data_IF_008314426870
#
_entry.id   IF_008314426870
#
_cell.length_a   1.000
_cell.length_b   1.000
_cell.length_c   1.000
_cell.angle_alpha   90.00
_cell.angle_beta   90.00
_cell.angle_gamma   90.00
#
_symmetry.space_group_name_H-M   'P 1'
#
loop_
_entity.id
_entity.type
_entity.pdbx_description
1 polymer ?
#
# COMPACT_ATOMS: atom_id res chain seq x y z
N UNK A 1 35.74 -1.36 37.22
CA UNK A 1 35.22 -0.43 36.69
C UNK A 1 34.41 -0.31 35.83
N UNK A 2 33.28 -0.84 35.81
CA UNK A 2 32.34 -1.10 34.55
C UNK A 2 31.34 -0.39 34.39
N UNK A 3 30.97 0.56 33.38
CA UNK A 3 29.63 1.56 33.68
C UNK A 3 28.59 0.87 33.18
N UNK A 4 27.80 0.41 32.84
CA UNK A 4 26.26 0.19 32.67
C UNK A 4 25.46 0.96 32.14
N UNK A 5 25.23 0.90 31.07
CA UNK A 5 24.52 2.31 30.34
C UNK A 5 22.97 1.66 30.49
N UNK A 6 22.04 2.32 30.95
CA UNK A 6 20.95 1.78 30.99
C UNK A 6 20.29 2.56 29.50
N UNK A 7 19.28 1.90 28.77
CA UNK A 7 18.45 1.81 27.93
C UNK A 7 17.10 2.30 27.81
N UNK A 8 16.75 3.52 28.15
CA UNK A 8 15.26 3.44 28.41
C UNK A 8 14.42 3.29 27.17
N UNK A 9 13.11 2.34 26.85
CA UNK A 9 12.51 1.60 26.09
C UNK A 9 11.81 2.78 26.07
N UNK A 10 11.67 3.66 25.20
CA UNK A 10 10.64 4.83 24.73
C UNK A 10 9.67 4.49 23.77
N UNK A 11 8.77 3.45 24.53
CA UNK A 11 7.27 3.36 23.35
C UNK A 11 6.34 4.52 23.49
N UNK A 12 6.55 5.21 22.47
CA UNK A 12 5.11 6.52 22.41
C UNK A 12 4.23 5.42 21.38
N UNK A 13 3.05 4.70 21.73
CA UNK A 13 2.21 4.05 20.62
C UNK A 13 0.78 5.75 21.21
N UNK A 14 0.49 5.95 20.09
CA UNK A 14 -0.32 6.88 19.47
C UNK A 14 -1.22 6.64 18.23
N UNK A 15 -1.65 5.59 18.50
CA UNK A 15 -2.82 4.81 16.95
C UNK A 15 -4.02 5.86 17.29
N UNK A 16 -4.41 7.04 16.47
CA UNK A 16 -5.02 7.33 16.32
C UNK A 16 -5.83 6.84 15.41
N UNK A 17 -6.90 5.96 15.87
CA UNK A 17 -7.81 5.09 14.64
C UNK A 17 -8.78 6.85 14.46
N UNK A 18 -8.87 6.97 13.75
CA UNK A 18 -10.26 7.58 12.29
C UNK A 18 -10.64 6.73 11.41
N UNK A 19 -12.36 5.60 11.41
CA UNK A 19 -12.40 5.11 10.36
C UNK A 19 -12.57 6.07 8.83
N UNK A 20 -11.73 5.81 7.62
CA UNK A 20 -12.86 6.43 6.39
C UNK A 20 -14.01 5.57 6.18
N UNK A 21 -14.89 6.41 6.94
CA UNK A 21 -16.63 6.27 6.57
C UNK A 21 -16.76 6.12 4.95
N UNK A 22 -16.59 4.98 4.02
CA UNK A 22 -17.27 4.50 2.68
C UNK A 22 -18.56 4.41 2.70
N UNK A 23 -18.90 5.62 2.36
CA UNK A 23 -20.27 5.69 1.22
C UNK A 23 -20.50 5.29 0.17
N UNK A 24 -20.47 4.34 -0.43
CA UNK A 24 -20.90 3.97 -1.69
C UNK A 24 -22.21 4.34 -2.19
N UNK A 25 -22.81 5.23 -2.95
CA UNK A 25 -23.99 5.01 -3.84
C UNK A 25 -23.86 5.56 -4.60
N UNK A 26 -24.22 4.78 -6.07
CA UNK A 26 -24.16 5.10 -7.47
C UNK A 26 -25.81 5.81 -7.42
N UNK A 27 -26.93 6.40 -8.11
CA UNK A 27 -26.61 7.05 -9.33
C UNK A 27 -27.62 7.71 -9.41
N UNK A 28 -28.02 8.19 -10.85
CA UNK A 28 -27.79 9.58 -12.15
C UNK A 28 -29.36 10.82 -11.82
N UNK A 29 -28.44 11.95 -11.47
CA UNK A 29 -29.54 12.86 -12.05
C UNK A 29 -28.80 13.49 -12.62
N UNK A 30 -29.50 14.28 -13.48
CA UNK A 30 -29.02 15.46 -14.72
C UNK A 30 -29.65 16.60 -14.24
N UNK A 31 -28.92 17.83 -14.99
CA UNK A 31 -29.10 19.02 -15.00
C UNK A 31 -27.79 19.71 -15.26
N UNK A 32 -28.20 20.10 -16.75
CA UNK A 32 -27.23 21.05 -17.92
C UNK A 32 -27.52 22.37 -17.11
N UNK A 33 -26.86 23.04 -16.56
CA UNK A 33 -26.31 24.75 -16.86
C UNK A 33 -25.14 24.98 -15.87
N UNK A 34 -23.94 25.65 -16.99
CA UNK A 34 -23.37 26.42 -16.52
C UNK A 34 -22.02 26.78 -15.64
N UNK A 35 -21.15 26.27 -15.56
CA UNK A 35 -19.69 26.95 -15.49
C UNK A 35 -19.31 27.35 -13.82
N UNK A 36 -18.12 26.87 -13.23
CA UNK A 36 -16.94 27.65 -13.43
C UNK A 36 -15.98 26.13 -14.08
N UNK A 37 -15.23 26.15 -14.82
CA UNK A 37 -13.63 25.07 -15.20
C UNK A 37 -12.67 25.30 -13.87
N UNK A 38 -13.62 24.89 -13.06
CA UNK A 38 -12.54 24.60 -11.61
C UNK A 38 -11.57 23.13 -12.02
N UNK A 39 -10.86 23.79 -13.08
CA UNK A 39 -9.72 22.36 -13.25
C UNK A 39 -9.28 21.72 -12.17
N UNK A 40 -10.22 21.21 -11.35
CA UNK A 40 -10.02 19.73 -10.18
C UNK A 40 -8.55 19.37 -10.38
N UNK A 41 -7.29 19.78 -9.98
CA UNK A 41 -6.31 19.31 -10.15
C UNK A 41 -6.39 17.82 -9.30
N UNK A 42 -6.47 17.12 -10.07
CA UNK A 42 -6.28 15.45 -9.35
C UNK A 42 -5.52 15.33 -8.58
N UNK A 43 -5.65 14.90 -7.42
CA UNK A 43 -4.19 14.67 -6.62
C UNK A 43 -3.28 13.96 -7.09
N UNK A 44 -2.27 15.09 -7.51
CA UNK A 44 -0.67 14.67 -8.31
C UNK A 44 0.39 13.64 -7.23
N UNK A 45 0.92 12.92 -7.06
CA UNK A 45 2.19 12.53 -6.06
C UNK A 45 3.24 12.85 -6.59
N UNK A 46 4.22 12.47 -5.79
CA UNK A 46 5.47 12.84 -6.20
C UNK A 46 6.48 12.00 -7.40
N UNK A 47 7.14 11.43 -7.01
CA UNK A 47 7.77 10.46 -7.78
C UNK A 47 7.50 8.83 -7.90
N UNK A 48 7.56 9.04 -9.39
CA UNK A 48 6.47 7.44 -9.37
C UNK A 48 7.00 6.27 -9.18
N UNK A 49 6.38 5.11 -8.11
CA UNK A 49 6.90 4.14 -8.06
C UNK A 49 6.90 4.54 -6.39
N UNK A 50 6.99 5.74 -5.83
CA UNK A 50 7.14 5.98 -4.60
C UNK A 50 5.66 5.23 -3.66
N UNK A 51 6.03 4.31 -2.86
CA UNK A 51 5.33 3.59 -2.19
C UNK A 51 4.93 4.33 -0.65
N UNK A 52 3.64 4.90 0.21
CA UNK A 52 3.44 4.35 1.35
C UNK A 52 2.72 3.68 1.54
N UNK A 53 2.47 2.66 3.41
CA UNK A 53 1.58 1.53 3.19
C UNK A 53 1.11 0.76 2.33
N UNK A 54 -0.02 0.89 1.93
CA UNK A 54 -0.72 0.16 1.07
C UNK A 54 -1.05 1.20 -0.63
N UNK A 55 -0.44 2.06 -0.48
CA UNK A 55 -0.43 2.77 -1.88
C UNK A 55 0.63 2.97 -2.24
N UNK A 56 0.37 3.51 -3.97
CA UNK A 56 1.68 3.79 -4.94
C UNK A 56 1.32 5.02 -5.54
N UNK A 57 2.85 5.38 -5.90
CA UNK A 57 2.81 6.86 -6.82
C UNK A 57 2.97 6.41 -8.87
N UNK A 58 1.76 6.41 -9.36
CA UNK A 58 1.69 5.87 -10.68
C UNK A 58 2.40 6.37 -11.63
N UNK A 59 2.85 5.83 -12.94
CA UNK A 59 2.83 6.50 -14.08
C UNK A 59 2.88 7.77 -14.38
N UNK A 60 1.08 8.03 -14.32
CA UNK A 60 0.48 8.90 -14.66
C UNK A 60 0.39 10.24 -13.45
N UNK A 61 0.86 10.19 -12.32
CA UNK A 61 0.99 10.70 -11.08
C UNK A 61 0.12 10.48 -10.04
N UNK A 62 -1.04 9.50 -10.59
CA UNK A 62 -2.34 9.40 -9.32
C UNK A 62 -1.32 8.30 -8.44
N UNK A 63 -2.37 8.45 -6.99
CA UNK A 63 -2.28 7.41 -6.12
C UNK A 63 -3.18 6.58 -6.09
N UNK A 64 -2.47 5.41 -6.20
CA UNK A 64 -3.30 3.94 -6.33
C UNK A 64 -3.19 2.83 -5.29
N UNK A 65 -4.28 2.26 -4.96
CA UNK A 65 -3.85 0.89 -3.83
C UNK A 65 -2.95 0.10 -4.78
N UNK A 66 -2.35 -0.66 -3.95
CA UNK A 66 -1.32 -1.71 -4.09
C UNK A 66 -2.10 -2.88 -4.39
N UNK A 67 -1.80 -3.88 -5.39
CA UNK A 67 -2.23 -4.65 -5.92
C UNK A 67 -2.26 -6.54 -4.74
N UNK A 68 -3.44 -7.19 -4.74
CA UNK A 68 -3.49 -8.21 -4.05
C UNK A 68 -2.02 -9.34 -4.54
N UNK A 69 -1.94 -10.53 -3.72
CA UNK A 69 -1.32 -11.43 -4.76
C UNK A 69 -2.44 -12.17 -6.04
N UNK A 70 -1.87 -12.80 -7.61
CA UNK A 70 -2.69 -13.00 -8.57
C UNK A 70 -2.91 -11.91 -9.37
N UNK A 71 -3.08 -10.72 -8.59
CA UNK A 71 -3.41 -9.52 -9.93
C UNK A 71 -2.65 -9.50 -10.96
N UNK A 72 -3.15 -8.63 -11.87
CA UNK A 72 -2.26 -8.22 -12.94
C UNK A 72 -1.29 -7.29 -12.86
N UNK A 73 -0.20 -6.74 -13.01
CA UNK A 73 0.98 -5.76 -12.65
C UNK A 73 1.34 -5.72 -13.60
N UNK A 74 2.32 -4.73 -13.55
CA UNK A 74 3.51 -3.99 -14.93
C UNK A 74 4.71 -4.04 -13.91
N UNK A 75 4.56 -3.61 -13.14
CA UNK A 75 5.57 -3.03 -12.23
C UNK A 75 5.67 -3.60 -11.01
N UNK A 76 6.89 -3.87 -10.15
CA UNK A 76 7.03 -4.48 -8.39
C UNK A 76 6.18 -3.52 -7.36
N UNK A 77 6.34 -2.25 -7.35
CA UNK A 77 5.95 -1.51 -6.78
C UNK A 77 4.04 -1.64 -7.07
N UNK A 78 3.80 -1.81 -7.77
CA UNK A 78 1.90 -2.08 -8.08
C UNK A 78 1.70 -2.99 -6.98
N UNK A 79 2.63 -4.27 -6.57
CA UNK A 79 2.10 -5.20 -5.78
C UNK A 79 2.47 -5.25 -4.24
N UNK A 80 1.48 -5.54 -3.31
CA UNK A 80 1.92 -5.09 -1.63
C UNK A 80 3.07 -6.03 -1.78
N UNK A 81 3.59 -7.57 -2.03
CA UNK A 81 4.62 -7.90 -2.11
C UNK A 81 5.93 -7.56 -2.63
N UNK A 82 5.65 -6.14 -3.21
CA UNK A 82 6.47 -5.10 -3.78
C UNK A 82 7.59 -6.65 -5.09
N UNK A 83 6.50 -6.97 -6.04
CA UNK A 83 7.53 -8.42 -6.50
C UNK A 83 6.19 -8.75 -8.02
N UNK A 84 6.04 -8.02 -8.86
CA UNK A 84 5.39 -8.63 -10.00
C UNK A 84 6.40 -9.70 -11.12
N UNK A 85 5.88 -10.81 -11.09
CA UNK A 85 6.33 -11.72 -12.51
C UNK A 85 4.81 -11.94 -13.07
N UNK A 86 5.66 -12.59 -14.47
CA UNK A 86 4.77 -13.08 -15.21
C UNK A 86 3.16 -11.98 -15.25
N UNK A 87 3.58 -10.80 -15.67
CA UNK A 87 2.12 -9.78 -15.32
C UNK A 87 1.82 -9.67 -14.10
N UNK A 88 1.66 -10.60 -12.83
CA UNK A 88 1.55 -11.08 -11.67
C UNK A 88 1.57 -10.62 -10.68
N UNK A 89 1.09 -10.24 -9.44
CA UNK A 89 1.60 -9.98 -8.20
C UNK A 89 1.74 -11.31 -7.68
N UNK A 90 3.06 -11.75 -7.53
CA UNK A 90 3.83 -12.31 -6.26
C UNK A 90 4.12 -12.21 -5.30
N UNK A 91 3.81 -13.85 -4.64
CA UNK A 91 4.71 -13.20 -2.90
C UNK A 91 5.88 -13.69 -3.35
N UNK A 92 6.70 -12.79 -2.39
CA UNK A 92 8.08 -12.40 -1.86
C UNK A 92 8.23 -12.71 -0.46
N UNK A 93 8.73 -13.89 -0.16
CA UNK A 93 8.75 -14.44 0.94
C UNK A 93 8.36 -15.25 1.81
N UNK A 94 6.89 -15.37 1.44
CA UNK A 94 5.73 -15.68 2.14
C UNK A 94 6.33 -17.28 2.20
N UNK A 95 6.60 -18.32 1.45
CA UNK A 95 7.07 -19.77 1.81
C UNK A 95 8.19 -19.69 2.30
N UNK A 96 8.84 -18.72 2.87
CA UNK A 96 10.23 -18.86 3.72
C UNK A 96 9.83 -18.85 5.24
N UNK A 97 8.75 -18.38 5.83
CA UNK A 97 8.62 -19.08 7.22
C UNK A 97 7.82 -21.04 7.27
N UNK A 98 6.78 -20.82 6.18
CA UNK A 98 6.61 -22.55 5.91
C UNK A 98 7.41 -23.40 5.77
N UNK A 99 8.59 -22.90 5.03
CA UNK A 99 9.64 -23.54 5.19
C UNK A 99 10.47 -24.43 6.21
N UNK A 100 10.69 -23.43 7.28
CA UNK A 100 11.32 -23.51 8.12
C UNK A 100 10.61 -24.52 9.48
N UNK A 101 9.45 -24.45 9.10
CA UNK A 101 8.16 -24.88 10.25
C UNK A 101 8.30 -26.47 9.62
N UNK A 102 8.01 -26.66 8.26
CA UNK A 102 8.11 -28.23 7.69
C UNK A 102 9.61 -28.81 8.11
N UNK A 103 10.67 -28.27 7.90
CA UNK A 103 12.29 -28.90 8.06
C UNK A 103 11.97 -29.15 9.32
N UNK A 104 11.44 -28.49 10.32
CA UNK A 104 11.91 -29.00 12.30
C UNK A 104 10.15 -30.15 12.29
N UNK A 105 9.76 -30.36 11.37
CA UNK A 105 8.71 -31.44 11.26
C UNK A 105 8.92 -32.74 10.85
N UNK A 106 10.22 -32.63 10.40
CA UNK A 106 10.83 -34.09 10.07
C UNK A 106 12.08 -34.55 10.42
N UNK A 107 12.78 -33.44 11.19
CA UNK A 107 13.38 -34.12 11.75
C UNK A 107 12.94 -34.96 13.06
#
# INVERSE_FOLDING_TARGET
IGEIIEIEDVVNDTINDTEPNVTSNGTPDTTPDTAPDTTSKKPQCGITGFRREDTYCSKDKMILTQKDRKEACEENYECKSNYCKEEKCGAKGFFSKMIYWFIDLFD
#
